data_IF_622918226102
#
_entry.id   IF_622918226102
#
_cell.length_a   1.000
_cell.length_b   1.000
_cell.length_c   1.000
_cell.angle_alpha   90.00
_cell.angle_beta   90.00
_cell.angle_gamma   90.00
#
_symmetry.space_group_name_H-M   'P 1'
#
loop_
_entity.id
_entity.type
_entity.pdbx_description
1 polymer ?
#
# COMPACT_ATOMS: atom_id res chain seq x y z
N UNK A 1 52.38 -69.18 -52.39
CA UNK A 1 52.25 -68.23 -51.72
C UNK A 1 50.96 -67.38 -51.95
N UNK A 2 50.20 -67.34 -51.12
CA UNK A 2 49.00 -66.60 -51.05
C UNK A 2 48.99 -65.97 -49.96
N UNK A 3 48.54 -64.88 -49.60
CA UNK A 3 47.87 -63.64 -49.27
C UNK A 3 47.55 -62.52 -49.78
N UNK A 4 46.44 -62.11 -50.88
CA UNK A 4 44.94 -61.58 -49.92
C UNK A 4 45.65 -60.38 -49.47
N UNK A 5 45.35 -59.33 -49.79
CA UNK A 5 44.61 -58.14 -48.94
C UNK A 5 43.18 -57.95 -49.61
N UNK A 6 42.57 -58.05 -48.98
CA UNK A 6 41.10 -58.24 -50.02
C UNK A 6 40.63 -56.89 -48.66
N UNK A 7 39.96 -55.62 -49.05
CA UNK A 7 39.46 -54.38 -48.14
C UNK A 7 38.54 -55.67 -46.77
N UNK A 8 38.80 -55.17 -45.84
CA UNK A 8 38.25 -55.31 -44.88
C UNK A 8 37.39 -54.64 -44.31
N UNK A 9 36.88 -53.59 -45.01
CA UNK A 9 36.07 -52.65 -44.90
C UNK A 9 34.64 -52.91 -45.33
N UNK A 10 33.56 -53.28 -44.58
CA UNK A 10 32.57 -53.34 -44.47
C UNK A 10 31.97 -54.90 -44.39
N UNK A 11 31.68 -55.66 -43.43
CA UNK A 11 30.32 -56.31 -43.14
C UNK A 11 30.62 -56.23 -41.91
N UNK A 12 29.83 -55.14 -41.14
CA UNK A 12 29.00 -54.77 -40.12
C UNK A 12 28.04 -55.87 -40.71
N UNK A 13 27.38 -57.04 -39.52
CA UNK A 13 26.08 -57.34 -39.11
C UNK A 13 25.25 -56.12 -39.17
N UNK A 14 23.54 -56.65 -39.91
CA UNK A 14 22.80 -55.71 -39.81
C UNK A 14 22.18 -55.35 -37.93
N UNK A 15 22.31 -56.24 -37.49
CA UNK A 15 22.41 -55.84 -35.97
C UNK A 15 23.41 -55.33 -35.00
N UNK A 16 24.74 -55.42 -35.40
CA UNK A 16 25.45 -54.47 -35.21
C UNK A 16 25.37 -52.97 -35.34
N UNK A 17 24.86 -52.55 -36.76
CA UNK A 17 24.35 -51.40 -36.81
C UNK A 17 23.14 -51.01 -35.88
N UNK A 18 22.80 -51.98 -35.51
CA UNK A 18 20.89 -51.68 -34.66
C UNK A 18 21.61 -51.52 -33.33
N UNK A 19 22.45 -52.13 -33.08
CA UNK A 19 23.44 -51.56 -31.48
C UNK A 19 23.56 -50.49 -31.34
N UNK A 20 24.33 -50.08 -32.32
CA UNK A 20 25.13 -49.01 -32.16
C UNK A 20 24.03 -47.87 -32.04
N UNK A 21 22.97 -48.08 -33.05
CA UNK A 21 21.75 -47.00 -33.53
C UNK A 21 20.99 -47.01 -31.73
N UNK A 22 20.96 -47.85 -31.40
CA UNK A 22 19.96 -48.20 -30.09
C UNK A 22 21.12 -47.80 -29.19
N UNK A 23 22.01 -47.64 -28.85
CA UNK A 23 23.03 -47.38 -27.69
C UNK A 23 23.00 -45.73 -27.95
N UNK A 24 23.48 -45.09 -29.31
CA UNK A 24 23.42 -43.63 -29.66
C UNK A 24 21.72 -43.54 -28.89
N UNK A 25 20.50 -43.82 -29.51
CA UNK A 25 19.33 -43.46 -28.91
C UNK A 25 19.44 -43.52 -27.58
N UNK A 26 19.71 -44.19 -26.90
CA UNK A 26 19.71 -43.89 -25.36
C UNK A 26 20.34 -43.33 -24.76
N UNK A 27 21.60 -43.05 -25.66
CA UNK A 27 22.78 -42.03 -25.09
C UNK A 27 22.00 -40.23 -25.49
N UNK A 28 21.23 -40.21 -26.67
CA UNK A 28 20.66 -38.85 -26.81
C UNK A 28 19.58 -38.63 -25.86
N UNK A 29 19.00 -40.02 -25.42
CA UNK A 29 17.74 -39.39 -24.33
C UNK A 29 18.04 -39.33 -23.15
N UNK A 30 19.12 -39.89 -22.71
CA UNK A 30 19.79 -39.91 -21.23
C UNK A 30 20.20 -37.77 -21.48
N UNK A 31 20.99 -37.59 -22.37
CA UNK A 31 21.31 -36.18 -22.48
C UNK A 31 19.86 -35.06 -22.63
N UNK A 32 18.85 -35.41 -23.42
CA UNK A 32 17.35 -35.10 -23.38
C UNK A 32 17.13 -35.05 -22.38
N UNK A 33 16.94 -35.61 -21.24
CA UNK A 33 15.94 -36.24 -20.10
C UNK A 33 16.95 -35.36 -19.31
N UNK A 34 18.38 -35.09 -19.07
CA UNK A 34 19.42 -34.58 -18.35
C UNK A 34 18.70 -32.24 -18.46
N UNK A 35 18.63 -32.34 -20.14
CA UNK A 35 18.31 -30.80 -20.49
C UNK A 35 17.06 -30.89 -19.74
N UNK A 36 16.14 -31.54 -19.87
CA UNK A 36 15.15 -31.33 -19.42
C UNK A 36 14.81 -31.11 -18.14
N UNK A 37 15.20 -31.89 -17.06
CA UNK A 37 15.31 -31.55 -15.50
C UNK A 37 16.16 -30.52 -15.77
N UNK A 38 16.69 -29.87 -15.62
CA UNK A 38 17.67 -28.61 -15.62
C UNK A 38 16.65 -27.68 -16.05
N UNK A 39 15.87 -27.45 -17.30
CA UNK A 39 14.90 -26.36 -17.32
C UNK A 39 13.69 -26.61 -16.63
N UNK A 40 13.36 -27.77 -15.98
CA UNK A 40 12.43 -27.58 -14.96
C UNK A 40 12.90 -26.99 -13.59
N UNK A 41 13.85 -27.34 -13.42
CA UNK A 41 14.58 -26.56 -12.34
C UNK A 41 14.44 -25.11 -12.01
N UNK A 42 15.33 -24.60 -13.69
CA UNK A 42 14.48 -23.38 -13.96
C UNK A 42 13.64 -22.48 -13.66
N UNK A 43 12.81 -23.38 -14.64
CA UNK A 43 11.28 -22.78 -14.69
C UNK A 43 10.73 -22.86 -13.15
N UNK A 44 11.04 -23.94 -12.56
CA UNK A 44 10.63 -23.77 -10.66
C UNK A 44 11.22 -22.39 -10.22
N UNK A 45 12.58 -22.16 -10.67
CA UNK A 45 13.11 -20.73 -9.93
C UNK A 45 12.45 -19.51 -10.36
N UNK A 46 12.23 -19.18 -11.54
CA UNK A 46 11.52 -18.42 -12.15
C UNK A 46 9.92 -18.29 -11.65
N UNK A 47 8.80 -19.07 -11.79
CA UNK A 47 8.10 -19.32 -11.00
C UNK A 47 7.79 -18.73 -9.45
N UNK A 48 8.95 -19.03 -9.02
CA UNK A 48 9.05 -18.70 -7.49
C UNK A 48 9.64 -17.14 -7.21
N UNK A 49 10.59 -16.38 -8.24
CA UNK A 49 10.74 -15.48 -8.17
C UNK A 49 9.61 -14.23 -8.84
N UNK A 50 8.69 -14.99 -9.54
CA UNK A 50 7.61 -14.10 -10.56
C UNK A 50 6.62 -14.22 -9.47
N UNK A 51 6.29 -14.81 -8.50
CA UNK A 51 5.45 -15.03 -7.44
C UNK A 51 6.06 -13.58 -6.02
N UNK A 52 7.46 -13.98 -5.75
CA UNK A 52 7.83 -12.91 -4.64
C UNK A 52 7.75 -11.94 -5.33
N UNK A 53 8.59 -11.63 -6.59
CA UNK A 53 7.86 -10.03 -7.28
C UNK A 53 6.21 -9.86 -7.65
N UNK A 54 5.93 -10.64 -7.91
CA UNK A 54 4.12 -10.33 -7.83
C UNK A 54 3.28 -9.88 -6.96
N UNK A 55 3.90 -10.08 -6.07
CA UNK A 55 3.73 -9.90 -4.29
C UNK A 55 3.96 -8.71 -3.51
N UNK A 56 6.01 -8.39 -4.40
CA UNK A 56 6.06 -7.09 -3.56
C UNK A 56 5.79 -6.24 -4.89
N UNK A 57 5.28 -6.50 -5.96
CA UNK A 57 4.76 -5.35 -6.85
C UNK A 57 3.31 -4.96 -6.06
N UNK A 58 3.18 -5.98 -5.42
CA UNK A 58 1.42 -6.03 -5.05
C UNK A 58 1.56 -4.75 -3.81
N UNK A 59 2.44 -5.21 -2.99
CA UNK A 59 2.70 -4.72 -1.94
C UNK A 59 2.82 -3.06 -1.86
N UNK A 60 3.93 -2.84 -3.02
CA UNK A 60 4.32 -1.38 -3.61
C UNK A 60 2.97 -0.48 -3.96
N UNK A 61 2.34 -1.26 -5.01
CA UNK A 61 1.15 -0.90 -5.01
C UNK A 61 -0.03 -0.43 -4.54
N UNK A 62 -0.10 -1.12 -3.15
CA UNK A 62 -0.92 -1.30 -2.38
C UNK A 62 -0.03 0.16 -1.18
N UNK A 63 0.96 0.20 -0.72
CA UNK A 63 1.56 1.63 -0.67
C UNK A 63 1.81 2.50 -1.51
N UNK A 64 1.98 2.26 -2.81
CA UNK A 64 1.80 3.86 -3.72
C UNK A 64 0.31 4.38 -3.55
N UNK A 65 -0.77 3.40 -3.41
CA UNK A 65 -2.27 3.66 -3.50
C UNK A 65 -1.94 4.45 -2.57
N UNK A 66 -1.38 4.14 -1.22
CA UNK A 66 -1.18 5.35 -0.04
C UNK A 66 -0.97 6.15 0.25
N UNK A 67 0.24 6.16 -0.86
CA UNK A 67 0.82 7.41 -0.85
C UNK A 67 0.71 8.52 -2.46
N UNK A 68 0.51 8.33 -3.19
CA UNK A 68 -0.30 8.49 -4.28
C UNK A 68 -1.53 9.05 -4.39
N UNK A 69 -2.01 8.79 -3.71
CA UNK A 69 -3.86 9.84 -3.65
C UNK A 69 -3.57 10.87 -2.08
N UNK A 70 -3.34 10.60 -1.15
CA UNK A 70 -2.75 11.32 -0.33
C UNK A 70 -3.59 12.16 0.89
N UNK A 71 -4.56 10.41 1.13
CA UNK A 71 -5.70 10.62 1.57
C UNK A 71 -5.78 10.17 2.91
N UNK A 72 -5.80 11.03 4.18
CA UNK A 72 -6.47 10.72 5.28
C UNK A 72 -6.04 10.35 6.33
N UNK A 73 -5.40 10.11 7.26
CA UNK A 73 -4.91 9.52 8.37
C UNK A 73 -6.11 9.15 9.42
N UNK A 74 -7.13 8.02 8.62
CA UNK A 74 -8.12 7.84 9.77
C UNK A 74 -7.48 6.58 10.88
N UNK A 75 -8.32 6.62 12.08
CA UNK A 75 -8.12 6.10 12.97
C UNK A 75 -9.22 5.17 13.28
N UNK A 76 -8.93 3.94 13.79
CA UNK A 76 -9.76 2.79 14.04
C UNK A 76 -8.81 1.96 15.27
N UNK A 77 -9.53 2.24 16.16
CA UNK A 77 -9.28 1.26 17.66
C UNK A 77 -9.27 0.31 17.55
N UNK A 78 -8.71 -0.32 18.24
CA UNK A 78 -7.91 -0.39 19.42
C UNK A 78 -6.37 -0.45 18.88
N UNK A 79 -6.17 -1.29 17.59
CA UNK A 79 -4.40 -1.95 17.26
C UNK A 79 -4.15 -0.77 16.12
N UNK A 80 -3.96 0.28 15.82
CA UNK A 80 -3.60 0.70 14.46
C UNK A 80 -2.89 2.28 15.23
N UNK A 81 -1.57 1.88 14.58
CA UNK A 81 -0.30 3.19 14.74
C UNK A 81 -1.49 4.80 14.67
N UNK A 82 -0.47 5.58 15.72
CA UNK A 82 -1.72 6.82 16.11
C UNK A 82 -1.40 7.69 14.74
N UNK A 83 -2.05 8.29 14.16
CA UNK A 83 -2.68 8.76 12.53
C UNK A 83 -1.92 10.28 12.78
N UNK A 84 -1.40 10.59 11.88
CA UNK A 84 -1.04 11.77 11.12
C UNK A 84 -2.08 12.55 11.49
N UNK A 85 -2.02 14.03 11.57
CA UNK A 85 -3.01 15.14 12.20
C UNK A 85 -3.82 15.76 10.93
N UNK A 86 -5.47 15.62 10.74
CA UNK A 86 -5.91 16.31 9.33
C UNK A 86 -5.49 18.25 8.84
N UNK A 87 -5.84 18.28 9.89
CA UNK A 87 -5.58 20.02 10.23
C UNK A 87 -5.59 20.55 11.95
N UNK A 88 -5.61 21.87 11.80
CA UNK A 88 -5.54 22.05 12.93
C UNK A 88 -6.48 23.22 12.85
N UNK A 89 -7.74 23.19 13.91
CA UNK A 89 -7.79 24.00 14.77
C UNK A 89 -7.80 25.16 15.66
N UNK A 90 -7.34 26.63 16.01
CA UNK A 90 -7.01 27.48 16.61
C UNK A 90 -7.88 28.17 17.10
N UNK A 91 -7.95 28.75 18.27
CA UNK A 91 -8.71 29.46 19.23
C UNK A 91 -8.02 30.68 20.00
N UNK A 92 -7.87 31.49 18.91
CA UNK A 92 -7.43 32.85 19.29
C UNK A 92 -7.88 34.11 20.01
N UNK A 93 -7.24 34.63 21.41
CA UNK A 93 -7.64 36.12 22.20
C UNK A 93 -8.23 36.62 20.88
N UNK A 94 -10.02 36.89 21.73
CA UNK A 94 -11.04 37.73 20.88
C UNK A 94 -11.98 36.90 20.31
N UNK A 95 -12.09 35.67 20.84
CA UNK A 95 -13.25 34.93 20.46
C UNK A 95 -13.45 34.38 18.77
N UNK A 96 -12.57 33.93 18.33
CA UNK A 96 -12.08 33.74 16.87
C UNK A 96 -11.73 32.78 16.90
N UNK A 97 -11.84 31.53 15.80
CA UNK A 97 -11.58 30.28 15.55
C UNK A 97 -10.63 30.27 13.96
N UNK A 98 -9.83 29.59 13.95
CA UNK A 98 -9.33 29.37 12.24
C UNK A 98 -9.03 28.13 12.38
N UNK A 99 -9.25 27.65 10.74
CA UNK A 99 -9.25 26.27 10.37
C UNK A 99 -8.37 26.26 9.92
N UNK A 100 -7.51 25.25 9.44
CA UNK A 100 -6.21 25.04 8.72
C UNK A 100 -6.41 23.23 7.92
N UNK A 101 -6.31 22.87 6.95
CA UNK A 101 -6.21 21.65 6.51
C UNK A 101 -4.69 21.45 6.54
N UNK A 102 -4.13 20.18 6.65
CA UNK A 102 -2.84 20.24 6.55
C UNK A 102 -2.35 19.72 5.25
N UNK A 103 -3.16 19.61 4.32
CA UNK A 103 -2.40 19.51 2.79
C UNK A 103 -2.59 21.30 2.39
N UNK A 104 -3.19 22.01 2.31
CA UNK A 104 -3.29 23.42 2.04
C UNK A 104 -2.25 24.64 2.72
N UNK A 105 -1.91 24.33 4.23
CA UNK A 105 -1.04 25.14 5.18
C UNK A 105 -1.41 26.26 5.37
N UNK A 106 -2.73 26.75 4.62
CA UNK A 106 -3.01 28.74 4.81
C UNK A 106 -4.40 28.31 5.67
N UNK A 107 -4.80 28.90 6.98
CA UNK A 107 -5.63 29.12 7.43
C UNK A 107 -6.98 29.38 6.31
N UNK A 108 -7.80 28.70 5.96
CA UNK A 108 -8.90 28.69 5.11
C UNK A 108 -10.10 29.43 5.61
N UNK A 109 -10.62 29.77 6.69
CA UNK A 109 -11.37 30.15 7.45
C UNK A 109 -11.46 30.66 8.65
N UNK A 110 -12.26 32.14 9.21
CA UNK A 110 -12.10 32.37 10.29
C UNK A 110 -13.47 32.38 10.97
N UNK A 111 -13.97 31.69 12.10
CA UNK A 111 -15.02 31.69 12.37
C UNK A 111 -14.97 32.68 13.67
N UNK A 112 -15.96 33.90 14.41
CA UNK A 112 -16.33 34.83 15.03
C UNK A 112 -17.49 34.68 15.41
N UNK A 113 -17.79 35.01 16.76
CA UNK A 113 -18.88 35.14 18.13
C UNK A 113 -18.36 33.81 18.50
N UNK A 114 -18.82 33.88 20.16
CA UNK A 114 -19.01 32.64 21.14
C UNK A 114 -20.44 33.21 21.66
N UNK A 115 -21.76 32.40 21.05
CA UNK A 115 -22.19 31.79 21.95
C UNK A 115 -22.01 30.20 21.90
N UNK A 116 -22.43 29.28 22.86
CA UNK A 116 -22.53 27.91 22.92
C UNK A 116 -23.09 27.35 21.40
N UNK A 117 -24.13 28.04 21.39
CA UNK A 117 -25.48 27.41 19.77
C UNK A 117 -24.79 28.26 19.06
N UNK A 118 -24.26 29.04 18.52
CA UNK A 118 -23.95 30.05 18.20
C UNK A 118 -22.56 29.24 17.20
N UNK A 119 -21.28 28.92 18.20
CA UNK A 119 -20.24 28.38 17.78
C UNK A 119 -20.78 26.74 17.23
N UNK A 120 -21.73 25.66 17.35
CA UNK A 120 -21.91 24.70 17.10
C UNK A 120 -22.44 25.04 15.55
N UNK A 121 -23.62 26.05 15.47
CA UNK A 121 -23.94 25.99 14.31
C UNK A 121 -22.76 26.90 12.92
N UNK A 122 -22.02 27.47 13.31
CA UNK A 122 -20.97 27.63 12.41
C UNK A 122 -19.66 26.85 12.44
N UNK A 123 -19.51 26.18 13.24
CA UNK A 123 -18.07 25.34 13.35
C UNK A 123 -18.15 24.41 12.88
N UNK A 124 -19.39 23.76 12.75
CA UNK A 124 -19.88 22.08 12.12
C UNK A 124 -19.98 22.30 10.72
N UNK A 125 -21.16 23.47 9.42
CA UNK A 125 -20.47 23.53 8.31
C UNK A 125 -19.32 23.87 8.09
N UNK A 126 -18.42 24.52 8.81
CA UNK A 126 -17.13 24.77 8.26
C UNK A 126 -16.06 24.15 8.37
N UNK A 127 -16.14 23.14 9.46
CA UNK A 127 -15.58 21.88 9.21
C UNK A 127 -15.88 20.92 8.74
N UNK A 128 -16.83 20.57 8.18
CA UNK A 128 -17.45 19.85 7.05
C UNK A 128 -17.21 20.14 5.78
N UNK A 129 -17.57 21.21 5.40
CA UNK A 129 -16.72 22.19 4.12
C UNK A 129 -15.42 22.02 3.84
N UNK A 130 -14.55 22.27 5.19
CA UNK A 130 -13.24 22.01 5.07
C UNK A 130 -12.67 20.57 4.55
N UNK A 131 -12.89 19.88 5.45
CA UNK A 131 -12.76 18.37 5.55
C UNK A 131 -13.60 17.72 4.89
N UNK A 132 -14.79 17.72 3.48
CA UNK A 132 -15.35 16.90 3.37
C UNK A 132 -15.23 15.78 2.79
N UNK A 133 -13.91 15.75 1.79
CA UNK A 133 -13.35 14.45 1.49
C UNK A 133 -12.52 13.69 2.46
N UNK A 134 -12.39 14.14 3.40
CA UNK A 134 -11.90 13.32 4.86
C UNK A 134 -13.08 12.42 5.75
N UNK A 135 -14.14 13.56 5.60
CA UNK A 135 -15.25 12.90 6.57
C UNK A 135 -16.32 11.61 5.48
N UNK A 136 -15.93 11.95 4.57
CA UNK A 136 -16.79 11.16 3.50
C UNK A 136 -15.88 9.95 3.15
N UNK A 137 -14.56 10.07 3.82
CA UNK A 137 -13.79 8.69 3.70
C UNK A 137 -13.87 8.22 4.96
N UNK A 138 -13.43 8.92 5.97
CA UNK A 138 -13.69 8.23 7.51
C UNK A 138 -15.35 7.62 7.56
N UNK A 139 -16.31 8.17 6.99
CA UNK A 139 -17.47 7.31 6.92
C UNK A 139 -17.74 6.34 6.50
N UNK A 140 -17.05 6.22 5.37
CA UNK A 140 -17.19 4.67 4.34
C UNK A 140 -16.31 3.81 4.94
N UNK A 141 -15.20 4.10 5.99
CA UNK A 141 -14.25 3.18 6.18
C UNK A 141 -14.65 3.22 7.68
N UNK A 142 -15.41 3.81 8.58
CA UNK A 142 -16.09 3.68 9.99
C UNK A 142 -14.27 3.64 10.84
N UNK A 143 -14.20 4.85 10.44
CA UNK A 143 -12.50 5.25 11.35
C UNK A 143 -12.81 6.96 11.30
N UNK A 144 -11.55 7.27 12.65
CA UNK A 144 -11.72 8.45 13.28
C UNK A 144 -10.85 9.47 12.55
N UNK A 145 -10.77 10.59 12.10
CA UNK A 145 -10.11 11.75 11.85
C UNK A 145 -8.97 12.45 12.74
N UNK A 146 -8.18 12.65 12.93
CA UNK A 146 -8.01 13.49 14.13
C UNK A 146 -7.29 14.74 13.78
N UNK A 147 -7.58 15.86 14.66
CA UNK A 147 -7.51 16.87 14.08
C UNK A 147 -7.01 17.89 15.61
N UNK A 148 -5.75 18.75 15.34
CA UNK A 148 -5.45 19.63 16.46
C UNK A 148 -6.09 20.66 17.21
N UNK A 149 -6.57 20.87 18.44
CA UNK A 149 -6.72 22.41 18.66
C UNK A 149 -6.12 23.14 19.39
N UNK A 150 -5.33 23.85 19.06
CA UNK A 150 -4.55 25.08 20.02
C UNK A 150 -5.47 26.02 20.52
N UNK A 151 -5.30 25.74 21.88
CA UNK A 151 -6.25 27.11 22.50
C UNK A 151 -4.86 28.08 23.05
N UNK A 152 -5.01 29.25 21.89
CA UNK A 152 -4.33 30.63 22.13
C UNK A 152 -4.89 31.34 22.97
N UNK A 153 -5.73 30.73 24.22
CA UNK A 153 -6.73 31.89 25.20
C UNK A 153 -6.61 30.85 26.53
N UNK A 154 -6.94 32.03 27.94
CA UNK A 154 -6.92 31.40 28.87
C UNK A 154 -8.54 30.46 29.47
N UNK A 155 -9.20 30.74 27.90
CA UNK A 155 -10.52 30.30 28.60
C UNK A 155 -11.03 28.56 28.41
N UNK A 156 -10.79 27.71 29.03
CA UNK A 156 -10.55 26.05 29.17
C UNK A 156 -11.76 26.10 28.79
N UNK A 157 -13.43 26.75 29.08
CA UNK A 157 -14.53 26.41 28.41
C UNK A 157 -14.93 26.10 27.27
N UNK A 158 -14.60 26.92 26.61
CA UNK A 158 -14.54 27.38 24.91
C UNK A 158 -13.90 26.10 24.40
N UNK A 159 -12.66 25.65 24.70
CA UNK A 159 -11.68 24.52 23.85
C UNK A 159 -12.53 23.08 24.40
N UNK A 160 -13.12 23.18 25.82
CA UNK A 160 -13.68 21.96 25.66
C UNK A 160 -15.09 21.97 24.79
N UNK A 161 -15.55 23.11 24.91
CA UNK A 161 -16.66 23.14 23.56
C UNK A 161 -16.67 22.79 22.08
N UNK A 162 -15.14 23.08 22.11
CA UNK A 162 -14.90 22.88 20.39
C UNK A 162 -14.80 21.66 20.11
N UNK A 163 -13.87 21.11 21.38
CA UNK A 163 -13.23 19.07 21.57
C UNK A 163 -14.81 18.48 21.23
N UNK A 164 -15.31 19.17 22.10
CA UNK A 164 -16.88 18.40 22.23
C UNK A 164 -18.24 18.42 20.50
N UNK A 165 -17.97 20.05 19.96
CA UNK A 165 -18.40 19.76 18.75
C UNK A 165 -17.66 18.65 17.98
N UNK A 166 -16.53 18.70 17.46
CA UNK A 166 -16.02 18.59 17.06
C UNK A 166 -15.23 16.95 16.96
N UNK A 167 -15.67 16.35 18.03
CA UNK A 167 -16.31 14.77 18.72
C UNK A 167 -17.49 14.74 18.28
N UNK A 168 -18.33 14.87 18.11
CA UNK A 168 -19.41 14.87 17.05
C UNK A 168 -19.93 14.52 16.17
N UNK A 169 -18.57 15.41 15.25
CA UNK A 169 -18.59 15.40 13.88
C UNK A 169 -17.92 14.23 13.59
N UNK A 170 -17.41 13.30 14.36
CA UNK A 170 -16.78 12.03 14.50
C UNK A 170 -14.83 12.21 13.91
N UNK A 171 -14.62 13.38 14.76
CA UNK A 171 -13.26 13.58 14.70
C UNK A 171 -12.73 13.60 16.20
N UNK A 172 -11.27 13.13 16.60
CA UNK A 172 -10.71 12.76 17.37
C UNK A 172 -9.97 14.10 18.10
N UNK A 173 -10.11 14.81 18.59
CA UNK A 173 -9.20 16.09 19.05
C UNK A 173 -8.40 15.77 19.89
N UNK A 174 -6.88 16.14 19.57
CA UNK A 174 -5.85 16.21 20.28
C UNK A 174 -5.49 17.66 20.71
N UNK A 175 -4.69 17.50 21.78
CA UNK A 175 -3.59 18.60 22.26
C UNK A 175 -2.46 17.97 22.09
N UNK A 176 -1.34 18.48 21.38
CA UNK A 176 0.32 18.55 21.19
C UNK A 176 0.50 20.01 21.67
#
# INVERSE_FOLDING_TARGET
>A
MRRRGRSDAMMYSISEFAFILAFLCIGIGALLYGRLRAAERIAESHEKEIEFLTAEVKFLNELLEEKQYGNVPCWRRPDGTIPFVVGRLTIHAGDSISLASARTGTPTRRVSNLGADVLERNLRPAVADLFQSELSYAGEYNCYLRIEVANETDNFPIYRDVAAIVTRIGMVAVHE
#
